data_IF_370249383701
#
_entry.id   IF_370249383701
#
_cell.length_a   1.000
_cell.length_b   1.000
_cell.length_c   1.000
_cell.angle_alpha   90.00
_cell.angle_beta   90.00
_cell.angle_gamma   90.00
#
_symmetry.space_group_name_H-M   'P 1'
#
loop_
_entity.id
_entity.type
_entity.pdbx_description
1 polymer ?
#
# COMPACT_ATOMS: atom_id res chain seq x y z
N UNK A 1 11.43 6.23 24.65
CA UNK A 1 10.21 6.31 23.06
C UNK A 1 9.41 5.52 22.90
N UNK A 2 8.37 6.82 22.40
CA UNK A 2 7.06 6.85 21.81
C UNK A 2 7.00 7.81 20.73
N UNK A 3 7.01 7.28 19.58
CA UNK A 3 6.75 7.81 18.51
C UNK A 3 4.85 7.63 18.34
N UNK A 4 4.30 8.57 19.09
CA UNK A 4 3.11 8.74 18.68
C UNK A 4 2.53 8.89 17.51
N UNK A 5 2.66 8.00 16.78
CA UNK A 5 1.44 7.90 15.36
C UNK A 5 0.17 9.48 15.42
N UNK A 6 0.49 10.33 15.14
CA UNK A 6 -0.45 10.94 15.06
C UNK A 6 -2.04 11.01 13.97
N UNK A 7 -3.06 10.70 14.62
CA UNK A 7 -4.43 10.00 13.99
C UNK A 7 -4.54 10.47 12.87
N UNK A 8 -4.97 10.12 11.64
CA UNK A 8 -4.78 10.20 9.98
C UNK A 8 -5.81 11.65 10.18
N UNK A 9 -5.81 12.63 10.32
CA UNK A 9 -6.91 13.81 10.73
C UNK A 9 -7.00 14.51 8.87
N UNK A 10 -7.09 13.66 8.13
CA UNK A 10 -7.75 14.73 6.60
C UNK A 10 -8.60 13.33 6.03
N UNK A 11 -9.82 13.07 5.82
CA UNK A 11 -10.56 12.47 4.98
C UNK A 11 -10.16 13.08 3.52
N UNK A 12 -10.27 12.02 2.76
CA UNK A 12 -11.42 11.02 2.19
C UNK A 12 -10.97 9.79 1.64
N UNK A 13 -10.14 8.85 2.15
CA UNK A 13 -9.77 7.68 2.38
C UNK A 13 -9.17 7.43 3.59
N UNK A 14 -9.78 6.14 4.39
CA UNK A 14 -9.56 5.82 5.38
C UNK A 14 -7.82 4.83 5.03
N UNK A 15 -6.93 5.37 4.72
CA UNK A 15 -5.68 4.49 4.48
C UNK A 15 -5.16 4.04 5.81
N UNK A 16 -5.37 3.01 5.89
CA UNK A 16 -5.00 1.73 7.42
C UNK A 16 -3.33 2.35 8.07
N UNK A 17 -3.07 2.58 8.59
CA UNK A 17 -2.04 3.00 8.97
C UNK A 17 -0.97 1.93 9.43
N UNK A 18 -1.56 0.77 9.39
CA UNK A 18 -0.92 -0.52 8.81
C UNK A 18 -0.92 -0.85 7.83
N UNK A 19 -0.62 -0.13 6.18
CA UNK A 19 -0.69 -0.47 4.95
C UNK A 19 1.40 -0.72 5.04
N UNK A 20 2.14 -0.30 5.50
CA UNK A 20 3.46 -0.29 5.55
C UNK A 20 3.38 -1.90 5.36
N UNK A 21 2.57 -2.07 6.89
CA UNK A 21 2.79 -3.50 7.34
C UNK A 21 2.15 -4.74 6.50
N UNK A 22 0.87 -4.42 5.94
CA UNK A 22 0.19 -5.07 4.77
C UNK A 22 1.37 -5.14 3.25
N UNK A 23 2.36 -4.52 3.05
CA UNK A 23 2.74 -4.43 2.11
C UNK A 23 3.76 -4.98 2.10
N UNK A 24 4.68 -5.05 3.15
CA UNK A 24 5.44 -5.99 3.86
C UNK A 24 5.14 -7.27 4.02
N UNK A 25 4.40 -8.15 4.25
CA UNK A 25 3.47 -9.28 4.19
C UNK A 25 3.06 -9.53 2.87
N UNK A 26 2.50 -8.97 1.76
CA UNK A 26 2.47 -9.06 0.75
C UNK A 26 3.63 -9.05 -0.47
N UNK A 27 4.86 -8.35 0.44
CA UNK A 27 6.03 -8.77 -0.80
C UNK A 27 7.11 -9.81 0.27
N UNK A 28 6.73 -10.31 0.96
CA UNK A 28 6.93 -11.78 1.51
C UNK A 28 6.44 -12.64 1.36
N UNK A 29 5.20 -12.82 0.93
CA UNK A 29 3.88 -13.77 0.41
C UNK A 29 4.32 -13.92 -1.12
N UNK A 30 4.78 -12.94 -1.80
CA UNK A 30 4.98 -12.69 -3.14
C UNK A 30 6.00 -13.10 -3.78
N UNK A 31 7.12 -13.73 -2.35
CA UNK A 31 8.66 -13.78 -2.85
C UNK A 31 9.10 -12.45 -3.89
N UNK A 32 8.25 -11.74 -4.07
CA UNK A 32 9.02 -10.49 -5.07
C UNK A 32 10.11 -9.60 -3.83
N UNK A 33 11.24 -8.85 -4.59
CA UNK A 33 12.01 -8.12 -4.05
C UNK A 33 11.38 -6.35 -4.47
N UNK A 34 11.83 -5.39 -3.75
CA UNK A 34 11.08 -3.98 -3.71
C UNK A 34 11.49 -3.93 -4.54
N UNK A 35 12.46 -4.01 -5.99
CA UNK A 35 12.63 -3.33 -6.99
C UNK A 35 11.98 -3.99 -7.99
N UNK A 36 11.61 -5.73 -7.86
CA UNK A 36 10.66 -6.13 -8.52
C UNK A 36 9.31 -5.70 -8.47
N UNK A 37 9.01 -5.52 -7.12
CA UNK A 37 7.49 -4.95 -7.12
C UNK A 37 7.82 -3.61 -7.68
N UNK A 38 8.63 -2.45 -7.60
CA UNK A 38 8.60 -1.49 -8.12
C UNK A 38 8.48 -1.62 -9.56
N UNK A 39 9.26 -2.39 -10.24
CA UNK A 39 9.09 -2.34 -11.74
C UNK A 39 8.17 -2.55 -12.14
N UNK A 40 7.15 -3.97 -11.17
CA UNK A 40 5.86 -3.96 -11.92
C UNK A 40 4.68 -3.18 -11.79
N UNK A 41 5.20 -2.30 -10.82
CA UNK A 41 4.16 -0.96 -10.61
C UNK A 41 4.53 0.05 -11.26
N UNK A 42 5.52 0.01 -12.24
CA UNK A 42 5.80 1.14 -13.23
C UNK A 42 6.39 2.36 -12.17
N UNK A 43 6.93 2.12 -11.26
CA UNK A 43 7.48 3.20 -10.25
C UNK A 43 9.21 2.84 -10.10
N UNK A 44 9.74 3.74 -9.12
CA UNK A 44 10.52 3.63 -8.38
C UNK A 44 10.64 2.86 -7.30
N UNK A 45 12.14 1.92 -6.74
CA UNK A 45 12.12 1.97 -5.48
C UNK A 45 12.29 2.79 -4.21
N UNK A 46 12.02 4.08 -4.58
CA UNK A 46 12.09 5.22 -3.79
C UNK A 46 11.09 5.41 -3.06
N UNK A 47 9.75 5.93 -4.17
CA UNK A 47 8.44 5.38 -3.96
C UNK A 47 7.98 4.31 -3.02
N UNK A 48 8.02 2.77 -2.98
CA UNK A 48 7.80 2.23 -2.52
C UNK A 48 8.54 2.22 -0.71
N UNK A 49 9.53 3.32 -0.71
CA UNK A 49 10.42 3.11 0.46
C UNK A 49 9.36 4.27 1.20
N UNK A 50 9.23 4.99 0.64
CA UNK A 50 8.21 6.35 1.01
C UNK A 50 7.13 5.66 1.52
N UNK A 51 6.01 4.77 0.51
CA UNK A 51 5.35 4.11 1.09
C UNK A 51 5.48 3.15 2.27
N UNK A 52 6.35 3.10 2.69
CA UNK A 52 6.49 2.28 3.76
C UNK A 52 6.86 3.25 5.29
N UNK A 53 7.40 4.31 4.71
CA UNK A 53 7.44 5.59 5.27
C UNK A 53 6.58 6.00 6.23
N UNK A 54 4.74 5.68 5.55
CA UNK A 54 3.99 6.04 6.03
C UNK A 54 2.91 7.12 4.48
N UNK A 55 3.93 7.54 3.74
CA UNK A 55 3.55 8.01 2.42
C UNK A 55 2.12 7.71 1.68
N UNK A 56 1.02 8.10 1.80
CA UNK A 56 0.21 7.44 0.95
C UNK A 56 0.50 7.31 -0.06
N UNK A 57 0.15 6.27 -0.78
CA UNK A 57 0.34 5.59 -2.63
C UNK A 57 -0.83 6.57 -3.26
N UNK A 58 -1.08 7.35 -4.57
CA UNK A 58 -2.11 7.46 -5.47
C UNK A 58 -3.05 6.53 -5.72
N UNK A 59 -4.33 6.62 -5.53
CA UNK A 59 -5.35 5.37 -6.29
C UNK A 59 -4.52 4.41 -7.16
N UNK A 60 -4.19 5.23 -8.35
CA UNK A 60 -3.71 4.75 -9.56
C UNK A 60 -2.44 3.57 -8.78
N UNK A 61 -1.82 4.01 -7.89
CA UNK A 61 -0.97 2.33 -7.40
C UNK A 61 -1.64 1.64 -6.42
N UNK A 62 -2.55 2.07 -5.89
CA UNK A 62 -3.56 1.18 -5.01
C UNK A 62 -4.49 -0.03 -6.08
N UNK A 63 -4.77 0.68 -7.08
CA UNK A 63 -5.51 -0.22 -7.82
C UNK A 63 -4.20 -1.09 -8.62
N UNK A 64 -2.78 -0.87 -8.98
CA UNK A 64 -2.32 -1.75 -9.58
C UNK A 64 -1.83 -2.38 -8.94
N UNK A 65 -1.56 -2.00 -7.55
CA UNK A 65 -1.10 -3.29 -6.15
C UNK A 65 -2.16 -3.99 -6.24
N UNK A 66 -3.35 -4.01 -5.93
CA UNK A 66 -4.67 -4.84 -5.97
C UNK A 66 -4.55 -6.16 -6.91
N UNK A 67 -4.53 -5.16 -8.43
CA UNK A 67 -4.35 -5.91 -9.88
C UNK A 67 -3.28 -7.17 -9.59
N UNK A 68 -1.92 -7.05 -8.77
CA UNK A 68 -0.78 -7.54 -9.28
C UNK A 68 -1.27 -8.32 -7.96
N UNK A 69 -1.64 -8.09 -6.92
CA UNK A 69 -2.47 -8.78 -6.03
C UNK A 69 -3.25 -10.21 -6.00
N UNK A 70 -4.43 -9.48 -7.10
CA UNK A 70 -5.31 -10.56 -7.70
C UNK A 70 -4.29 -11.42 -8.49
N UNK A 71 -3.64 -11.12 -9.45
CA UNK A 71 -2.72 -12.28 -10.22
C UNK A 71 -2.28 -13.03 -8.76
N UNK A 72 -1.74 -12.85 -7.97
CA UNK A 72 -0.80 -13.34 -7.21
C UNK A 72 -1.41 -14.34 -6.55
N UNK A 73 -3.02 -14.16 -6.26
CA UNK A 73 -3.88 -14.73 -5.56
C UNK A 73 -3.62 -14.39 -3.84
N UNK A 74 -3.22 -13.17 -3.76
CA UNK A 74 -2.46 -12.58 -2.47
C UNK A 74 -3.73 -11.23 -2.37
N UNK A 75 -4.71 -10.62 -3.00
CA UNK A 75 -5.32 -9.42 -2.76
C UNK A 75 -5.72 -9.33 -1.62
N UNK A 76 -6.27 -10.50 -0.13
CA UNK A 76 -6.52 -10.61 0.94
C UNK A 76 -5.42 -9.74 2.02
N UNK A 77 -4.13 -9.25 1.15
CA UNK A 77 -2.80 -9.12 1.88
C UNK A 77 -3.08 -8.23 2.25
N UNK A 78 -3.68 -6.83 0.95
CA UNK A 78 -3.23 -5.27 0.96
C UNK A 78 -4.98 -4.98 1.44
N UNK A 79 -4.84 -3.73 1.96
CA UNK A 79 -6.17 -3.38 1.86
C UNK A 79 -6.35 -2.90 0.81
N UNK A 80 -8.02 -3.25 0.73
CA UNK A 80 -8.95 -2.78 -0.48
C UNK A 80 -9.04 -1.19 -0.12
N UNK A 81 -8.78 -0.61 -1.49
CA UNK A 81 -9.35 1.11 -1.31
C UNK A 81 -10.91 1.03 -1.44
N UNK A 82 -11.32 1.46 -0.50
CA UNK A 82 -12.83 1.96 -0.01
C UNK A 82 -12.97 3.36 -0.77
N UNK A 83 -13.66 3.81 -1.44
CA UNK A 83 -14.35 4.75 -1.88
C UNK A 83 -15.28 5.03 -1.23
N UNK A 84 -14.78 5.81 -0.03
CA UNK A 84 -15.82 6.79 0.72
C UNK A 84 -17.21 7.61 -0.06
N UNK A 85 -17.96 7.10 -0.58
CA UNK A 85 -19.20 7.47 -1.04
C UNK A 85 -19.60 8.42 0.04
N UNK A 86 -19.38 9.84 -0.21
CA UNK A 86 -20.69 10.86 -0.05
C UNK A 86 -21.80 10.06 -0.07
N UNK A 87 -22.60 10.20 1.07
CA UNK A 87 -24.08 10.55 1.19
C UNK A 87 -24.64 11.88 1.09
#
# INVERSE_FOLDING_TARGET
MSRQKLPHERGLYEFPDDFPQCLERFKEASGLSWSELARRLGTSPLTIRRWLNGVQPSARYLLALQDLAEELGLAHLLPRARALHRD
#
